data_IF_699713035748
#
_entry.id   IF_699713035748
#
_cell.length_a   1.000
_cell.length_b   1.000
_cell.length_c   1.000
_cell.angle_alpha   90.00
_cell.angle_beta   90.00
_cell.angle_gamma   90.00
#
_symmetry.space_group_name_H-M   'P 1'
#
loop_
_entity.id
_entity.type
_entity.pdbx_description
1 polymer ?
#
# COMPACT_ATOMS: atom_id res chain seq x y z
N UNK A 1 -9.09 26.93 5.85
CA UNK A 1 -8.00 25.65 5.45
C UNK A 1 -8.01 24.32 5.61
N UNK A 2 -8.45 23.36 4.74
CA UNK A 2 -9.05 22.58 5.45
C UNK A 2 -7.90 21.34 6.62
N UNK A 3 -8.56 20.88 7.75
CA UNK A 3 -7.67 20.77 8.66
C UNK A 3 -7.74 19.37 9.27
N UNK A 4 -8.60 18.30 8.64
CA UNK A 4 -8.54 16.82 8.64
C UNK A 4 -9.87 16.27 8.14
N UNK A 5 -9.92 15.11 7.46
CA UNK A 5 -10.60 14.30 6.72
C UNK A 5 -11.18 13.20 7.42
N UNK A 6 -12.74 12.73 7.42
CA UNK A 6 -12.72 12.14 8.33
C UNK A 6 -14.44 11.25 7.45
N UNK A 7 -14.80 10.46 8.47
CA UNK A 7 -16.20 9.78 7.90
C UNK A 7 -17.50 9.37 8.86
N UNK A 8 -18.22 10.26 8.60
CA UNK A 8 -19.49 10.02 9.30
C UNK A 8 -20.83 9.88 8.58
N UNK A 9 -21.42 8.88 9.14
CA UNK A 9 -22.76 7.96 8.30
C UNK A 9 -22.36 7.47 6.80
N UNK A 10 -21.14 6.95 6.27
CA UNK A 10 -20.77 6.80 5.09
C UNK A 10 -20.43 7.61 4.09
N UNK A 11 -20.29 8.90 4.47
CA UNK A 11 -19.78 10.39 3.83
C UNK A 11 -18.72 10.90 3.94
N UNK A 12 -17.62 11.19 3.66
CA UNK A 12 -16.87 11.91 3.80
C UNK A 12 -16.65 13.00 4.04
N UNK A 13 -16.70 13.71 5.32
CA UNK A 13 -16.43 14.53 5.68
C UNK A 13 -15.21 15.64 6.12
N UNK A 14 -15.02 16.60 5.02
CA UNK A 14 -13.63 17.53 5.52
C UNK A 14 -14.12 18.73 6.64
N UNK A 15 -13.11 18.27 7.50
CA UNK A 15 -12.78 19.59 8.48
C UNK A 15 -11.98 20.64 8.33
N UNK A 16 -12.97 22.82 8.57
CA UNK A 16 -11.94 23.10 7.76
C UNK A 16 -11.89 24.21 9.41
N UNK A 17 -10.99 24.84 9.20
CA UNK A 17 -9.88 25.74 10.21
C UNK A 17 -11.43 26.89 10.61
N UNK A 18 -12.26 27.31 9.38
CA UNK A 18 -13.41 28.25 9.75
C UNK A 18 -14.61 27.45 8.72
N UNK A 19 -15.86 28.03 9.41
CA UNK A 19 -17.33 27.30 8.93
C UNK A 19 -17.43 28.00 7.24
N UNK A 20 -17.85 26.97 6.34
CA UNK A 20 -18.01 27.86 5.32
C UNK A 20 -19.57 27.74 4.94
N UNK A 21 -19.99 29.06 4.50
CA UNK A 21 -21.54 28.91 4.23
C UNK A 21 -21.76 27.64 2.89
N UNK A 22 -22.97 27.16 3.02
CA UNK A 22 -23.14 26.13 2.48
C UNK A 22 -23.73 26.93 1.14
N UNK A 23 -23.04 26.24 -0.21
CA UNK A 23 -23.12 26.78 -1.96
C UNK A 23 -21.52 27.86 -1.80
N UNK A 24 -21.00 27.44 -1.08
CA UNK A 24 -19.85 28.57 -1.18
C UNK A 24 -19.24 27.43 -2.41
N UNK A 25 -18.53 28.08 -3.40
CA UNK A 25 -17.58 27.64 -4.35
C UNK A 25 -16.40 27.45 -3.93
N UNK A 26 -15.82 26.24 -3.92
CA UNK A 26 -13.87 26.36 -2.92
C UNK A 26 -13.45 25.45 -4.62
N UNK A 27 -12.03 26.01 -4.18
CA UNK A 27 -10.89 24.79 -5.01
C UNK A 27 -10.19 24.19 -3.57
N UNK A 28 -10.26 22.91 -4.84
CA UNK A 28 -9.19 21.93 -3.70
C UNK A 28 -7.51 22.04 -4.05
N UNK A 29 -7.01 22.23 -3.30
CA UNK A 29 -4.98 21.55 -3.85
C UNK A 29 -4.59 20.87 -3.04
N UNK A 30 -4.05 19.54 -3.76
CA UNK A 30 -3.48 18.44 -3.49
C UNK A 30 -2.05 18.56 -3.07
N UNK A 31 -1.86 18.33 -1.57
CA UNK A 31 -0.39 18.05 -1.34
C UNK A 31 0.07 16.84 -1.87
N UNK A 32 0.75 17.68 -3.53
CA UNK A 32 0.93 16.68 -4.22
C UNK A 32 2.43 15.93 -3.42
N UNK A 33 3.24 16.19 -2.99
CA UNK A 33 4.52 16.21 -2.63
C UNK A 33 4.44 14.52 -0.99
N UNK A 34 2.87 15.21 -0.11
CA UNK A 34 2.66 14.45 0.46
C UNK A 34 2.07 13.27 0.12
N UNK A 35 1.07 13.34 -0.76
CA UNK A 35 0.71 12.09 -1.76
C UNK A 35 1.21 11.18 -2.35
N UNK A 36 2.59 11.73 -3.02
CA UNK A 36 3.78 11.07 -3.65
C UNK A 36 4.70 10.15 -3.33
N UNK A 37 4.94 10.84 -1.66
CA UNK A 37 5.57 9.69 -0.47
C UNK A 37 4.62 8.78 -0.32
N UNK A 38 3.27 9.11 0.31
CA UNK A 38 3.01 7.72 0.27
C UNK A 38 2.15 6.94 -0.88
N UNK A 39 2.27 7.13 -1.92
CA UNK A 39 2.06 6.37 -3.17
C UNK A 39 3.54 5.23 -2.95
N UNK A 40 4.62 6.22 -2.79
CA UNK A 40 6.18 5.33 -3.05
C UNK A 40 5.87 4.35 -2.17
N UNK A 41 5.84 4.86 -1.05
CA UNK A 41 5.54 3.67 0.85
C UNK A 41 4.50 3.19 0.27
N UNK A 42 3.35 2.95 -0.51
CA UNK A 42 2.43 2.09 -0.68
C UNK A 42 2.28 1.04 -1.64
N UNK A 43 3.48 2.08 -2.70
CA UNK A 43 3.52 1.08 -3.67
C UNK A 43 5.21 -0.12 -3.14
N UNK A 44 5.53 0.35 -2.07
CA UNK A 44 6.91 -0.37 -2.03
C UNK A 44 6.40 -1.35 -1.01
N UNK A 45 5.08 -1.67 -0.40
CA UNK A 45 4.29 -2.40 0.72
C UNK A 45 4.17 -3.51 -0.11
N UNK A 46 3.28 -3.28 -1.53
CA UNK A 46 3.00 -4.52 -2.58
C UNK A 46 4.32 -5.13 -3.20
N UNK A 47 5.08 -4.67 -3.25
CA UNK A 47 7.03 -5.40 -3.24
C UNK A 47 6.81 -6.45 -2.13
N UNK A 48 7.18 -5.72 -1.08
CA UNK A 48 7.53 -6.18 0.09
C UNK A 48 6.62 -7.67 0.59
N UNK A 49 5.79 -7.06 0.31
CA UNK A 49 4.29 -8.12 0.34
C UNK A 49 4.15 -9.48 -0.19
N UNK A 50 3.93 -9.12 -1.74
CA UNK A 50 4.40 -9.97 -2.14
C UNK A 50 5.38 -11.26 -2.79
N UNK A 51 6.52 -10.18 -2.32
CA UNK A 51 8.00 -11.26 -1.98
C UNK A 51 6.78 -11.91 -0.47
N UNK A 52 6.95 -11.59 0.27
CA UNK A 52 6.87 -12.88 1.56
C UNK A 52 5.81 -13.29 1.21
N UNK A 53 4.64 -12.84 0.59
CA UNK A 53 3.63 -14.17 0.18
C UNK A 53 4.20 -15.06 -0.83
N UNK A 54 4.55 -14.84 -1.37
CA UNK A 54 5.15 -15.60 -2.75
C UNK A 54 6.68 -16.55 -1.96
N UNK A 55 7.18 -15.86 -1.32
CA UNK A 55 8.03 -16.66 -0.66
C UNK A 55 8.53 -17.70 0.04
N UNK A 56 7.40 -17.68 1.28
CA UNK A 56 6.78 -18.29 2.69
C UNK A 56 5.21 -17.94 2.39
N UNK A 57 4.75 -17.78 1.84
CA UNK A 57 2.80 -17.65 2.36
C UNK A 57 2.81 -16.91 3.30
N UNK A 58 3.38 -15.91 3.83
CA UNK A 58 3.69 -14.89 4.45
C UNK A 58 2.07 -13.82 4.48
N UNK A 59 0.97 -13.22 5.55
CA UNK A 59 0.30 -12.86 5.26
C UNK A 59 0.64 -11.37 5.50
N UNK A 60 0.05 -10.34 4.90
CA UNK A 60 0.45 -8.99 5.46
C UNK A 60 -1.48 -8.81 6.40
N UNK A 61 -1.26 -8.82 7.43
CA UNK A 61 -2.10 -8.53 8.53
C UNK A 61 -2.15 -6.93 9.16
N UNK A 62 -1.72 -6.08 8.80
CA UNK A 62 -1.42 -5.01 9.45
C UNK A 62 -0.58 -4.25 8.17
N UNK A 63 -0.73 -3.06 8.22
CA UNK A 63 -0.14 -1.68 7.67
C UNK A 63 -0.50 -0.16 7.92
N UNK A 64 0.15 0.56 8.30
CA UNK A 64 0.00 1.74 8.89
C UNK A 64 1.43 2.75 8.49
N UNK A 65 0.62 3.43 7.88
CA UNK A 65 1.59 4.94 7.70
C UNK A 65 1.71 6.00 8.39
N UNK A 66 2.80 6.84 8.56
CA UNK A 66 2.95 8.08 9.81
C UNK A 66 3.83 8.98 8.48
N UNK A 67 4.32 10.08 9.45
CA UNK A 67 5.52 10.69 8.75
C UNK A 67 7.01 10.53 8.71
N UNK A 68 7.01 9.21 9.87
CA UNK A 68 8.14 8.63 9.57
C UNK A 68 8.63 7.68 8.40
N UNK A 69 7.42 7.02 8.28
CA UNK A 69 7.41 5.98 7.05
C UNK A 69 6.41 4.74 7.43
N UNK A 70 6.50 3.59 7.53
CA UNK A 70 5.46 2.92 7.54
C UNK A 70 6.03 1.23 8.43
N UNK A 71 4.83 1.23 8.94
CA UNK A 71 4.90 -0.34 9.79
C UNK A 71 4.51 -1.88 9.01
N UNK A 72 4.88 -2.85 9.06
CA UNK A 72 4.15 -4.20 8.25
C UNK A 72 3.90 -5.04 9.11
N UNK A 73 2.63 -5.70 9.71
CA UNK A 73 2.63 -6.88 10.39
C UNK A 73 2.22 -7.97 9.18
N UNK A 74 3.60 -9.32 9.36
CA UNK A 74 3.23 -10.35 8.86
C UNK A 74 2.07 -11.38 9.72
N UNK A 75 1.50 -11.99 9.31
CA UNK A 75 1.25 -13.53 10.70
C UNK A 75 2.45 -14.64 10.48
N UNK A 76 3.48 -14.41 10.06
CA UNK A 76 4.37 -15.50 10.23
C UNK A 76 5.77 -15.17 10.55
N UNK A 77 6.57 -15.94 11.12
CA UNK A 77 7.75 -15.23 11.84
C UNK A 77 8.57 -15.16 10.28
N UNK A 78 9.74 -14.05 10.07
CA UNK A 78 10.17 -13.62 9.48
C UNK A 78 11.93 -12.91 10.00
N UNK A 79 12.52 -14.49 9.81
CA UNK A 79 13.77 -13.41 10.05
C UNK A 79 14.79 -12.67 10.04
N UNK A 80 16.06 -12.46 10.51
CA UNK A 80 16.61 -10.49 9.84
C UNK A 80 17.37 -11.35 8.65
N UNK A 81 17.84 -12.85 8.06
CA UNK A 81 18.40 -12.98 7.30
C UNK A 81 17.27 -12.75 5.79
N UNK A 82 16.18 -13.46 5.90
CA UNK A 82 14.69 -13.08 5.59
C UNK A 82 14.52 -11.70 4.99
N UNK A 83 14.60 -11.00 6.24
CA UNK A 83 14.10 -9.27 5.93
C UNK A 83 15.13 -8.83 5.09
N UNK A 84 16.61 -8.85 5.23
CA UNK A 84 17.50 -8.57 4.30
C UNK A 84 17.06 -8.91 2.76
N UNK A 85 16.53 -10.47 2.91
CA UNK A 85 16.96 -10.97 1.58
C UNK A 85 14.74 -9.93 0.97
N UNK A 86 14.45 -9.91 1.65
CA UNK A 86 13.23 -9.12 1.35
C UNK A 86 13.45 -7.69 1.00
N UNK A 87 13.87 -6.93 1.92
CA UNK A 87 14.39 -5.56 1.03
C UNK A 87 15.81 -5.45 -0.34
N UNK A 88 16.62 -7.02 -0.63
CA UNK A 88 16.97 -6.83 -1.62
C UNK A 88 15.86 -7.23 -2.67
N UNK A 89 15.28 -7.49 -2.80
CA UNK A 89 14.36 -8.40 -3.52
C UNK A 89 13.40 -7.03 -4.54
N UNK A 90 12.77 -6.32 -3.38
CA UNK A 90 12.44 -5.52 -3.54
C UNK A 90 12.88 -4.03 -4.22
N UNK A 91 14.26 -4.22 -3.90
CA UNK A 91 14.68 -3.13 -4.57
C UNK A 91 15.44 -3.39 -5.83
N UNK A 92 15.97 -4.81 -5.90
CA UNK A 92 15.88 -5.09 -7.23
C UNK A 92 14.69 -5.10 -8.38
N UNK A 93 13.37 -5.04 -7.79
CA UNK A 93 12.15 -4.92 -9.09
C UNK A 93 11.99 -3.38 -8.56
N UNK A 94 12.58 -2.22 -8.02
CA UNK A 94 12.70 -0.56 -8.16
C UNK A 94 13.59 -0.37 -9.35
N UNK A 95 14.83 -0.89 -9.04
CA UNK A 95 15.63 -0.95 -10.34
C UNK A 95 15.36 -1.71 -11.64
N UNK A 96 14.34 -2.42 -11.88
CA UNK A 96 14.17 -2.78 -12.93
C UNK A 96 12.95 -2.21 -13.18
N UNK A 97 12.21 -0.95 -12.73
CA UNK A 97 11.55 0.02 -13.49
C UNK A 97 10.55 -0.49 -13.76
N UNK A 98 9.54 -1.37 -12.91
CA UNK A 98 8.67 -2.53 -13.48
C UNK A 98 7.17 -1.39 -13.67
N UNK A 99 6.59 -1.72 -14.91
CA UNK A 99 5.25 -1.00 -14.17
C UNK A 99 3.97 -1.72 -12.97
N UNK A 100 2.97 -0.50 -12.60
CA UNK A 100 2.25 -0.85 -11.79
C UNK A 100 0.88 -0.60 -12.41
N UNK A 101 0.23 -1.66 -12.10
CA UNK A 101 -1.10 -1.73 -13.43
C UNK A 101 -2.15 -1.92 -12.75
N UNK A 102 -3.64 -0.88 -13.09
CA UNK A 102 -4.76 -0.78 -12.78
C UNK A 102 -5.20 -1.78 -13.31
N UNK A 103 -6.06 -2.58 -12.99
CA UNK A 103 -6.79 -3.89 -13.72
C UNK A 103 -8.14 -3.46 -12.92
N UNK A 104 -9.31 -3.92 -13.87
CA UNK A 104 -10.82 -3.78 -13.70
C UNK A 104 -11.71 -4.95 -13.60
N UNK A 105 -11.52 -6.38 -13.29
CA UNK A 105 -11.48 -7.59 -13.82
C UNK A 105 -12.99 -7.62 -13.98
N UNK A 106 -13.65 -8.49 -14.96
CA UNK A 106 -14.94 -8.53 -15.03
C UNK A 106 -15.02 -9.88 -13.73
N UNK A 107 -16.37 -10.14 -13.00
CA UNK A 107 -16.17 -10.93 -11.95
C UNK A 107 -16.20 -12.61 -12.48
N UNK A 108 -15.87 -13.18 -13.53
CA UNK A 108 -15.46 -14.16 -14.08
C UNK A 108 -14.09 -14.21 -14.05
N UNK A 109 -13.42 -13.42 -14.20
CA UNK A 109 -12.36 -13.18 -14.79
C UNK A 109 -11.37 -13.23 -13.44
N UNK A 110 -11.70 -12.28 -12.27
CA UNK A 110 -11.87 -12.55 -11.14
C UNK A 110 -11.50 -13.63 -10.26
N UNK A 111 -12.52 -14.29 -10.53
CA UNK A 111 -12.62 -15.79 -10.33
C UNK A 111 -11.81 -16.77 -10.67
N UNK A 112 -10.81 -16.24 -11.43
CA UNK A 112 -9.68 -17.20 -12.00
C UNK A 112 -8.41 -16.74 -11.61
N UNK A 113 -8.08 -15.43 -11.53
CA UNK A 113 -7.25 -14.89 -10.56
C UNK A 113 -6.76 -15.17 -9.14
N UNK A 114 -5.49 -15.32 -9.50
CA UNK A 114 -5.00 -15.82 -8.34
C UNK A 114 -3.95 -14.94 -7.41
N UNK A 115 -5.24 -13.42 -6.90
CA UNK A 115 -4.57 -12.27 -6.34
C UNK A 115 -4.65 -12.45 -4.83
N UNK A 116 -4.19 -11.57 -3.92
CA UNK A 116 -3.98 -11.57 -2.73
C UNK A 116 -5.44 -10.68 -2.53
N UNK A 117 -6.11 -10.79 -1.51
CA UNK A 117 -7.14 -9.97 -0.45
C UNK A 117 -7.04 -9.92 0.86
N UNK A 118 -6.98 -8.70 1.42
CA UNK A 118 -7.29 -8.67 3.01
C UNK A 118 -8.66 -8.71 3.34
N UNK A 119 -10.04 -8.43 2.72
CA UNK A 119 -10.96 -8.20 3.26
C UNK A 119 -12.13 -8.82 2.03
N UNK A 120 -13.23 -9.49 2.45
CA UNK A 120 -14.34 -9.87 1.24
C UNK A 120 -14.33 -8.43 0.26
N UNK A 121 -14.75 -8.61 -0.98
CA UNK A 121 -14.73 -7.67 -1.70
C UNK A 121 -16.44 -7.19 -2.42
N UNK A 122 -16.69 -6.56 -2.54
CA UNK A 122 -17.74 -5.84 -3.28
C UNK A 122 -17.34 -5.68 -4.81
N UNK A 123 -17.91 -5.92 -5.84
CA UNK A 123 -17.98 -5.65 -7.36
C UNK A 123 -18.21 -4.04 -7.31
N UNK A 124 -17.44 -3.41 -8.02
CA UNK A 124 -16.42 -3.51 -9.16
C UNK A 124 -15.49 -3.62 -8.36
N UNK A 125 -14.24 -4.80 -8.06
CA UNK A 125 -13.38 -5.30 -7.95
C UNK A 125 -12.04 -4.29 -8.50
N UNK A 126 -11.28 -3.83 -7.75
CA UNK A 126 -9.92 -2.86 -8.33
C UNK A 126 -8.43 -3.68 -8.20
N UNK A 127 -7.95 -4.67 -8.97
CA UNK A 127 -6.71 -5.16 -8.89
C UNK A 127 -5.51 -4.46 -9.18
N UNK A 128 -4.42 -4.42 -8.12
CA UNK A 128 -3.26 -3.96 -8.63
C UNK A 128 -2.15 -4.61 -8.85
N UNK A 129 -1.43 -5.00 -10.03
CA UNK A 129 -0.61 -5.78 -10.44
C UNK A 129 1.02 -4.84 -10.85
N UNK A 130 1.81 -5.95 -10.05
CA UNK A 130 3.29 -5.81 -10.15
C UNK A 130 3.61 -7.14 -10.96
N UNK A 131 3.83 -7.40 -12.94
CA UNK A 131 4.09 -8.37 -13.07
C UNK A 131 5.24 -8.88 -12.25
N UNK A 132 4.85 -10.49 -12.17
CA UNK A 132 5.89 -10.76 -11.52
C UNK A 132 6.20 -11.09 -10.24
N UNK A 133 5.63 -9.88 -9.42
CA UNK A 133 6.27 -9.66 -7.58
C UNK A 133 4.56 -9.64 -6.98
N UNK A 134 3.44 -9.43 -7.60
CA UNK A 134 2.69 -8.73 -6.56
C UNK A 134 1.20 -9.25 -7.90
N UNK A 135 0.00 -9.46 -7.04
CA UNK A 135 -1.41 -9.29 -7.44
C UNK A 135 -2.10 -8.89 -6.71
N UNK A 136 -2.75 -7.97 -6.26
CA UNK A 136 -3.60 -7.59 -5.10
C UNK A 136 -4.57 -6.66 -5.13
N UNK A 137 -5.79 -7.03 -4.69
CA UNK A 137 -6.64 -6.00 -4.70
C UNK A 137 -6.55 -5.30 -3.52
N UNK A 138 -6.73 -3.78 -4.48
CA UNK A 138 -6.16 -2.58 -3.92
C UNK A 138 -6.80 -1.28 -4.56
N UNK A 139 -7.48 -0.35 -3.30
CA UNK A 139 -8.11 0.59 -4.04
C UNK A 139 -7.50 2.25 -3.49
N UNK A 140 -6.30 2.00 -2.79
CA UNK A 140 -5.76 3.22 -2.52
C UNK A 140 -4.33 3.58 -3.86
N UNK A 141 -4.02 5.07 -3.93
CA UNK A 141 -3.37 5.10 -5.11
C UNK A 141 -2.04 4.55 -4.88
N UNK A 142 -1.27 4.42 -6.49
CA UNK A 142 0.13 3.69 -6.15
C UNK A 142 0.64 4.93 -7.25
N UNK A 143 2.51 4.99 -7.59
CA UNK A 143 3.37 5.36 -8.37
C UNK A 143 2.96 4.31 -9.87
N UNK A 144 3.28 5.07 -10.83
CA UNK A 144 3.17 4.26 -12.23
C UNK A 144 3.79 2.95 -12.37
N UNK A 145 5.26 3.10 -11.76
CA UNK A 145 6.12 2.35 -12.43
C UNK A 145 7.42 2.07 -10.82
N UNK A 146 7.64 0.83 -10.56
CA UNK A 146 8.31 0.67 -9.53
C UNK A 146 9.65 1.81 -9.21
N UNK A 147 10.34 2.09 -10.08
CA UNK A 147 11.36 3.03 -10.34
C UNK A 147 11.38 4.33 -9.17
N UNK A 148 10.13 4.94 -9.34
CA UNK A 148 9.46 5.76 -8.60
C UNK A 148 9.54 5.98 -7.21
N UNK A 149 10.12 4.63 -6.61
CA UNK A 149 9.62 4.18 -5.63
C UNK A 149 10.90 5.15 -4.74
N UNK A 150 12.16 5.10 -5.06
CA UNK A 150 13.23 5.29 -5.00
C UNK A 150 13.75 3.86 -4.18
N UNK A 151 13.94 4.38 -2.92
CA UNK A 151 14.97 3.16 -2.11
C UNK A 151 13.82 2.68 -1.00
N UNK A 152 13.93 1.24 -0.98
CA UNK A 152 13.36 0.66 0.15
C UNK A 152 14.14 -0.15 1.23
N UNK A 153 13.90 0.55 2.85
CA UNK A 153 14.56 0.05 3.41
C UNK A 153 14.22 -0.27 4.38
N UNK A 154 13.61 -2.22 5.39
CA UNK A 154 12.91 -2.61 6.42
C UNK A 154 14.00 -2.41 7.75
N UNK A 155 13.91 -2.34 8.61
CA UNK A 155 14.59 -1.93 10.12
C UNK A 155 13.17 -2.03 11.04
N UNK A 156 14.05 -2.24 12.43
CA UNK A 156 13.09 -2.51 13.36
C UNK A 156 11.98 -3.88 13.54
N UNK A 157 12.91 -4.80 12.97
CA UNK A 157 12.66 -5.55 13.14
C UNK A 157 11.89 -6.38 14.87
N UNK A 158 10.43 -6.60 15.53
CA UNK A 158 9.84 -7.06 16.50
C UNK A 158 8.82 -8.20 16.02
N UNK A 159 8.73 -9.35 17.14
CA UNK A 159 7.47 -10.52 17.30
C UNK A 159 6.38 -9.05 17.27
N UNK A 160 5.51 -9.34 16.73
CA UNK A 160 3.83 -9.35 16.98
C UNK A 160 2.83 -9.82 16.49
N UNK A 161 1.93 -10.09 17.50
CA UNK A 161 0.63 -11.10 17.27
C UNK A 161 0.79 -12.31 17.13
N UNK A 162 1.86 -13.37 17.19
CA UNK A 162 2.35 -14.49 17.20
C UNK A 162 3.21 -14.81 15.15
N UNK A 163 3.44 -13.67 14.81
CA UNK A 163 3.97 -13.39 13.79
C UNK A 163 5.35 -12.35 13.93
N UNK A 164 5.53 -11.07 12.69
CA UNK A 164 6.66 -9.88 12.96
C UNK A 164 5.76 -8.84 12.49
N UNK A 165 6.61 -7.80 13.42
CA UNK A 165 6.55 -6.09 12.66
C UNK A 165 7.85 -6.00 12.74
N UNK A 166 7.92 -4.97 11.72
CA UNK A 166 8.87 -4.13 11.24
C UNK A 166 8.72 -2.51 10.60
N UNK A 167 9.34 -2.04 10.45
CA UNK A 167 9.29 -0.20 9.71
C UNK A 167 10.41 -0.68 8.47
N UNK A 168 9.12 0.26 7.48
CA UNK A 168 9.71 0.02 5.87
C UNK A 168 9.85 1.68 5.70
N UNK A 169 10.85 2.40 5.07
CA UNK A 169 10.97 3.57 4.51
C UNK A 169 11.14 3.38 2.89
N UNK A 170 10.66 4.13 2.33
CA UNK A 170 10.78 4.27 1.11
C UNK A 170 10.36 5.77 0.35
#
# INVERSE_FOLDING_TARGET
MMVDIGEEKGEIVHFCDAPLVPGTEVTGELDGETRFARMQIHSAEHLVSGHAHTLWGCENIGFHMDEHGATIDFDREIDAEQLLRLERLANEDVWENLPINILWPAEEELSAMPFRQKKALAMPVRIVEVPGVDLCACCAPHVSFTGEIGLIRLKDRMRHRGGVRFTMLA
#
